data_IF_539049664013
#
_entry.id   IF_539049664013
#
_cell.length_a   1.000
_cell.length_b   1.000
_cell.length_c   1.000
_cell.angle_alpha   90.00
_cell.angle_beta   90.00
_cell.angle_gamma   90.00
#
_symmetry.space_group_name_H-M   'P 1'
#
loop_
_entity.id
_entity.type
_entity.pdbx_description
1 polymer ?
#
# COMPACT_ATOMS: atom_id res chain seq x y z
N UNK A 1 -69.14 -25.19 39.70
CA UNK A 1 -68.07 -24.54 40.28
C UNK A 1 -67.59 -24.12 38.77
N UNK A 2 -67.75 -22.70 38.78
CA UNK A 2 -66.96 -22.27 37.28
C UNK A 2 -65.58 -21.45 37.99
N UNK A 3 -64.31 -22.25 37.66
CA UNK A 3 -63.51 -20.85 37.47
C UNK A 3 -63.12 -20.07 36.13
N UNK A 4 -63.71 -18.95 36.00
CA UNK A 4 -63.36 -17.79 35.71
C UNK A 4 -62.07 -17.54 35.44
N UNK A 5 -61.05 -18.05 34.10
CA UNK A 5 -59.58 -17.17 34.43
C UNK A 5 -59.09 -15.86 33.44
N UNK A 6 -59.27 -15.00 34.09
CA UNK A 6 -59.18 -13.60 33.50
C UNK A 6 -58.02 -13.40 32.37
N UNK A 7 -58.05 -12.71 31.28
CA UNK A 7 -57.38 -12.79 30.46
C UNK A 7 -56.15 -11.46 31.32
N UNK A 8 -54.83 -11.89 30.92
CA UNK A 8 -53.59 -11.20 31.26
C UNK A 8 -53.44 -9.81 30.13
N UNK A 9 -53.80 -8.63 30.48
CA UNK A 9 -53.88 -7.61 30.34
C UNK A 9 -52.40 -7.56 29.44
N UNK A 10 -52.48 -6.64 28.17
CA UNK A 10 -51.74 -6.47 27.22
C UNK A 10 -50.79 -4.63 28.51
N UNK A 11 -49.48 -5.03 28.93
CA UNK A 11 -48.79 -4.52 28.85
C UNK A 11 -46.96 -4.73 28.69
N UNK A 12 -47.12 -3.39 27.69
CA UNK A 12 -45.37 -3.69 27.28
C UNK A 12 -44.72 -3.46 25.87
N UNK A 13 -45.66 -2.80 25.36
CA UNK A 13 -44.87 -2.07 23.93
C UNK A 13 -44.20 -1.07 24.46
N UNK A 14 -42.93 -1.32 24.49
CA UNK A 14 -41.75 0.07 24.54
C UNK A 14 -40.82 -0.03 25.39
N UNK A 15 -40.12 -1.76 25.69
CA UNK A 15 -38.84 -1.72 25.94
C UNK A 15 -37.68 -1.52 24.72
N UNK A 16 -36.84 -0.67 24.66
CA UNK A 16 -35.84 -0.31 24.00
C UNK A 16 -34.95 -1.81 23.87
N UNK A 17 -34.89 -2.01 22.40
CA UNK A 17 -33.96 -3.24 22.35
C UNK A 17 -32.55 -2.99 23.07
N UNK A 18 -32.43 -3.34 23.90
CA UNK A 18 -30.99 -2.82 23.81
C UNK A 18 -29.76 -3.70 23.50
N UNK A 19 -29.53 -3.20 22.74
CA UNK A 19 -28.73 -3.87 21.91
C UNK A 19 -26.94 -3.90 22.10
N UNK A 20 -27.04 -5.31 22.59
CA UNK A 20 -26.02 -5.88 23.31
C UNK A 20 -25.13 -6.07 22.39
N UNK A 21 -23.86 -5.22 22.27
CA UNK A 21 -22.74 -5.19 21.86
C UNK A 21 -22.34 -6.34 22.01
N UNK A 22 -22.15 -7.22 21.27
CA UNK A 22 -21.12 -8.52 21.48
C UNK A 22 -19.78 -7.84 21.95
N UNK A 23 -19.67 -7.73 22.78
CA UNK A 23 -17.99 -7.95 23.37
C UNK A 23 -17.53 -9.00 22.63
N UNK A 24 -16.72 -8.48 21.81
CA UNK A 24 -15.98 -9.40 21.12
C UNK A 24 -15.10 -10.03 22.10
N UNK A 25 -15.04 -11.04 22.80
CA UNK A 25 -13.73 -11.58 23.36
C UNK A 25 -12.85 -11.40 23.41
N UNK A 26 -11.95 -10.67 23.86
CA UNK A 26 -10.72 -10.37 23.22
C UNK A 26 -10.05 -11.37 23.17
N UNK A 27 -9.45 -11.75 22.02
CA UNK A 27 -9.11 -13.13 21.75
C UNK A 27 -7.65 -12.94 22.51
N UNK A 28 -8.08 -14.79 23.07
CA UNK A 28 -6.89 -15.13 24.25
C UNK A 28 -5.95 -15.03 23.62
N UNK A 29 -4.82 -13.65 23.63
CA UNK A 29 -3.56 -13.95 23.52
C UNK A 29 -2.82 -14.08 24.84
N UNK A 30 -3.31 -15.21 25.29
CA UNK A 30 -2.87 -16.14 26.70
C UNK A 30 -2.26 -17.26 26.09
N UNK A 31 -2.10 -17.93 25.01
CA UNK A 31 -1.62 -18.94 24.89
C UNK A 31 0.16 -18.57 23.90
N UNK A 32 0.98 -18.12 24.12
CA UNK A 32 2.33 -18.46 23.36
C UNK A 32 2.62 -19.30 22.94
N UNK A 33 2.04 -19.97 21.34
CA UNK A 33 2.15 -20.87 20.59
C UNK A 33 4.00 -20.89 20.15
N UNK A 34 4.46 -21.41 21.28
CA UNK A 34 6.07 -21.67 21.10
C UNK A 34 6.56 -21.84 19.55
N UNK A 35 5.98 -22.75 18.76
CA UNK A 35 6.16 -23.67 17.74
C UNK A 35 5.87 -22.27 16.73
N UNK A 36 4.63 -21.66 16.59
CA UNK A 36 4.44 -20.39 15.65
C UNK A 36 5.10 -19.55 15.99
N UNK A 37 5.71 -19.10 17.55
CA UNK A 37 6.75 -18.20 17.58
C UNK A 37 8.38 -18.57 17.15
N UNK A 38 8.44 -19.23 17.13
CA UNK A 38 10.05 -20.04 17.04
C UNK A 38 9.90 -19.99 15.37
N UNK A 39 9.16 -20.33 14.29
CA UNK A 39 8.37 -20.55 13.19
C UNK A 39 8.78 -18.71 12.55
N UNK A 40 8.04 -18.22 13.49
CA UNK A 40 8.19 -16.65 12.83
C UNK A 40 9.74 -15.99 12.86
N UNK A 41 9.89 -16.10 14.24
CA UNK A 41 11.54 -15.83 14.73
C UNK A 41 12.73 -16.33 13.45
N UNK A 42 12.41 -17.54 13.02
CA UNK A 42 13.21 -18.26 11.58
C UNK A 42 13.19 -17.87 10.52
N UNK A 43 11.83 -17.61 10.17
CA UNK A 43 11.26 -16.84 8.81
C UNK A 43 11.79 -15.43 8.97
N UNK A 44 11.69 -14.42 9.76
CA UNK A 44 11.78 -13.12 10.06
C UNK A 44 13.90 -13.27 9.92
N UNK A 45 14.58 -14.46 10.47
CA UNK A 45 16.00 -14.42 10.50
C UNK A 45 16.33 -14.55 9.19
N UNK A 46 15.36 -15.00 8.01
CA UNK A 46 15.85 -15.61 6.72
C UNK A 46 15.87 -14.34 6.00
N UNK A 47 14.97 -13.24 6.36
CA UNK A 47 14.70 -11.99 5.58
C UNK A 47 16.35 -10.85 5.71
N UNK A 48 16.42 -11.70 7.05
CA UNK A 48 17.99 -10.41 7.40
C UNK A 48 18.91 -10.92 6.71
N UNK A 49 19.41 -12.06 6.21
CA UNK A 49 20.57 -12.68 5.69
C UNK A 49 20.88 -11.79 3.59
N UNK A 50 19.49 -11.18 3.57
CA UNK A 50 19.88 -10.95 1.73
C UNK A 50 20.51 -9.13 2.52
N UNK A 51 19.87 -8.64 3.35
CA UNK A 51 20.20 -7.20 4.01
C UNK A 51 21.84 -7.04 4.77
N UNK A 52 22.21 -8.35 5.51
CA UNK A 52 23.10 -8.48 5.93
C UNK A 52 24.28 -9.11 4.52
N UNK A 53 24.03 -9.37 3.78
CA UNK A 53 25.10 -9.76 2.42
C UNK A 53 24.40 -8.01 2.21
N UNK A 54 23.98 -7.20 2.08
CA UNK A 54 23.90 -6.09 1.49
C UNK A 54 24.65 -5.48 2.24
N UNK A 55 24.60 -5.32 3.37
CA UNK A 55 25.05 -4.18 4.07
C UNK A 55 26.44 -4.63 4.22
N UNK A 56 27.31 -5.95 4.15
CA UNK A 56 28.59 -6.49 4.75
C UNK A 56 29.80 -5.99 3.51
N UNK A 57 28.71 -6.17 2.23
CA UNK A 57 29.22 -5.97 0.95
C UNK A 57 29.33 -4.43 0.40
N UNK A 58 28.72 -3.57 1.08
CA UNK A 58 28.36 -2.31 0.25
C UNK A 58 30.19 -1.90 1.19
N UNK A 59 30.34 -2.59 2.53
CA UNK A 59 31.60 -1.97 2.52
C UNK A 59 33.46 -3.14 2.00
N UNK A 60 32.72 -3.55 1.38
CA UNK A 60 34.01 -4.64 0.89
C UNK A 60 34.84 -3.68 -0.40
N UNK A 61 35.97 -4.11 -0.46
CA UNK A 61 36.84 -4.05 -1.91
C UNK A 61 36.54 -5.37 -2.91
N UNK A 62 36.55 -4.59 -4.32
CA UNK A 62 36.14 -5.59 -5.18
C UNK A 62 36.75 -7.41 -5.22
N UNK A 63 38.17 -7.17 -4.78
CA UNK A 63 38.82 -8.29 -4.04
C UNK A 63 38.28 -9.31 -3.13
N UNK A 64 38.28 -8.39 -2.31
CA UNK A 64 37.46 -8.86 -1.04
C UNK A 64 36.58 -9.93 -1.17
N UNK A 65 35.34 -9.13 -1.92
CA UNK A 65 33.99 -9.56 -3.02
C UNK A 65 33.88 -10.96 -3.80
N UNK A 66 35.45 -10.91 -4.00
CA UNK A 66 35.51 -12.52 -5.20
C UNK A 66 36.33 -13.36 -3.92
N UNK A 67 37.05 -13.18 -3.39
CA UNK A 67 37.46 -13.97 -2.28
C UNK A 67 36.03 -14.52 -1.66
N UNK A 68 35.13 -13.58 -0.86
CA UNK A 68 34.04 -14.30 0.27
C UNK A 68 33.28 -13.45 0.13
N UNK A 69 31.92 -13.32 -0.40
CA UNK A 69 30.54 -12.90 0.18
C UNK A 69 30.41 -12.80 1.30
N UNK A 70 30.56 -13.56 2.01
CA UNK A 70 30.02 -13.87 3.58
C UNK A 70 30.43 -13.24 4.45
N UNK A 71 32.14 -13.12 4.33
CA UNK A 71 33.27 -13.25 5.49
C UNK A 71 32.83 -11.19 6.03
N UNK A 72 32.91 -11.01 6.93
CA UNK A 72 33.32 -9.79 7.21
C UNK A 72 34.66 -8.73 6.66
N UNK A 73 34.25 -6.89 6.06
CA UNK A 73 35.55 -6.62 5.20
C UNK A 73 36.66 -6.65 6.35
N UNK A 74 37.44 -7.05 6.01
CA UNK A 74 38.97 -7.00 6.30
C UNK A 74 39.52 -5.79 6.65
N UNK A 75 39.35 -4.67 5.68
CA UNK A 75 39.22 -2.96 5.36
C UNK A 75 37.57 -2.45 4.93
N UNK A 76 37.19 -1.77 6.41
CA UNK A 76 36.12 -1.22 5.98
C UNK A 76 36.34 0.25 4.88
N UNK A 77 36.12 0.43 3.58
CA UNK A 77 35.91 1.26 2.87
C UNK A 77 34.66 1.87 2.33
N UNK A 78 34.48 3.58 1.90
CA UNK A 78 33.71 4.13 1.55
C UNK A 78 33.50 4.21 0.28
N UNK A 79 34.47 3.43 -0.57
CA UNK A 79 34.77 4.02 -1.96
C UNK A 79 33.57 3.72 -2.90
N UNK A 80 32.64 2.48 -2.50
CA UNK A 80 31.94 1.58 -3.17
C UNK A 80 30.47 3.01 -2.98
N UNK A 81 30.15 3.38 -2.05
CA UNK A 81 29.60 4.85 -1.52
C UNK A 81 29.53 5.80 -2.48
N UNK A 82 30.94 6.25 -2.52
CA UNK A 82 31.52 7.38 -3.05
C UNK A 82 31.40 7.43 -4.32
N UNK A 83 31.59 5.91 -5.10
CA UNK A 83 31.40 5.53 -6.63
C UNK A 83 30.31 5.68 -7.19
N UNK A 84 29.71 5.10 -6.15
CA UNK A 84 27.74 5.23 -6.50
C UNK A 84 27.34 6.75 -6.80
N UNK A 85 27.61 7.56 -5.21
CA UNK A 85 27.36 8.88 -5.29
C UNK A 85 27.84 9.45 -7.11
N UNK A 86 29.51 9.58 -7.37
CA UNK A 86 29.48 10.08 -8.01
C UNK A 86 29.08 9.56 -9.81
N UNK A 87 29.04 8.10 -10.11
CA UNK A 87 28.58 7.17 -11.27
C UNK A 87 27.32 7.66 -11.37
N UNK A 88 26.57 7.23 -9.98
CA UNK A 88 24.87 7.99 -10.63
C UNK A 88 24.29 9.31 -10.63
N UNK A 89 25.26 10.06 -10.43
CA UNK A 89 25.01 11.82 -10.83
C UNK A 89 23.88 11.63 -9.23
N UNK A 90 24.26 10.98 -8.05
CA UNK A 90 22.86 11.01 -7.09
C UNK A 90 22.32 12.08 -6.42
N UNK A 91 22.95 13.55 -6.57
CA UNK A 91 22.23 14.60 -6.62
C UNK A 91 20.91 14.81 -6.86
N UNK A 92 21.77 15.17 -8.67
CA UNK A 92 20.44 15.22 -9.65
C UNK A 92 19.16 13.84 -9.82
N UNK A 93 19.40 13.07 -9.57
CA UNK A 93 18.59 11.89 -8.99
C UNK A 93 17.38 11.77 -8.22
N UNK A 94 18.10 12.57 -7.05
CA UNK A 94 17.50 12.28 -5.90
C UNK A 94 16.55 14.06 -5.93
N UNK A 95 16.96 15.20 -6.38
CA UNK A 95 16.04 16.10 -7.17
C UNK A 95 15.26 15.93 -7.89
N UNK A 96 15.03 14.88 -8.87
CA UNK A 96 14.10 14.66 -9.90
C UNK A 96 12.93 13.59 -9.36
N UNK A 97 13.60 12.67 -8.45
CA UNK A 97 12.39 11.44 -7.56
C UNK A 97 11.87 12.34 -6.61
N UNK A 98 12.80 13.88 -5.80
CA UNK A 98 11.61 14.33 -5.27
C UNK A 98 10.60 15.30 -5.71
N UNK A 99 11.15 15.78 -6.98
CA UNK A 99 10.22 16.57 -7.97
C UNK A 99 8.72 15.57 -7.94
N UNK A 100 8.97 14.29 -8.46
CA UNK A 100 8.05 13.73 -9.16
C UNK A 100 6.99 13.07 -7.70
N UNK A 101 7.65 12.65 -6.91
CA UNK A 101 6.88 12.48 -5.61
C UNK A 101 6.59 13.47 -4.79
N UNK A 102 6.95 14.54 -4.63
CA UNK A 102 6.08 15.76 -4.40
C UNK A 102 4.84 15.94 -5.35
N UNK A 103 5.32 16.27 -6.77
CA UNK A 103 4.12 16.52 -7.72
C UNK A 103 3.16 15.45 -7.82
N UNK A 104 3.42 14.14 -7.48
CA UNK A 104 3.08 13.30 -7.90
C UNK A 104 1.53 13.48 -6.85
N UNK A 105 2.39 13.35 -5.66
CA UNK A 105 1.48 13.23 -4.01
C UNK A 105 0.30 14.71 -4.11
N UNK A 106 0.71 15.74 -4.70
CA UNK A 106 -0.17 16.93 -4.23
C UNK A 106 -0.87 16.83 -5.31
N UNK A 107 -0.52 16.43 -6.76
CA UNK A 107 -1.82 16.19 -7.73
C UNK A 107 -2.71 15.09 -7.01
N UNK A 108 -2.22 13.76 -6.73
CA UNK A 108 -3.12 12.73 -6.20
C UNK A 108 -4.01 12.97 -5.80
N UNK A 109 -3.55 14.06 -4.35
CA UNK A 109 -4.33 14.14 -3.29
C UNK A 109 -5.82 15.43 -3.22
N UNK A 110 -5.66 16.33 -4.47
CA UNK A 110 -6.00 16.89 -4.64
C UNK A 110 -7.15 17.17 -6.22
N UNK A 111 -6.32 15.79 -7.07
CA UNK A 111 -7.48 15.55 -8.06
C UNK A 111 -8.75 14.25 -7.38
N UNK A 112 -7.88 13.31 -6.82
CA UNK A 112 -8.45 12.17 -6.35
C UNK A 112 -9.77 12.47 -5.40
N UNK A 113 -9.28 13.37 -4.42
CA UNK A 113 -10.21 13.79 -3.27
C UNK A 113 -11.29 14.66 -4.23
N UNK A 114 -11.57 15.82 -5.05
CA UNK A 114 -12.45 16.18 -5.75
C UNK A 114 -12.85 15.22 -6.18
N UNK A 115 -12.96 14.28 -7.42
CA UNK A 115 -13.40 12.98 -8.28
C UNK A 115 -14.36 12.38 -7.11
N UNK A 116 -13.66 11.49 -5.85
CA UNK A 116 -14.15 11.31 -5.24
C UNK A 116 -15.16 11.87 -4.15
N UNK A 117 -14.86 13.08 -4.04
CA UNK A 117 -16.59 14.02 -3.64
C UNK A 117 -17.27 14.18 -4.04
N UNK A 118 -16.94 14.44 -5.78
CA UNK A 118 -18.22 14.44 -6.74
C UNK A 118 -18.99 13.03 -7.12
N UNK A 119 -18.10 11.97 -7.17
CA UNK A 119 -19.03 10.67 -7.11
C UNK A 119 -19.57 10.36 -5.70
N UNK A 120 -18.80 10.59 -4.56
CA UNK A 120 -19.50 9.93 -3.26
C UNK A 120 -21.44 11.02 -3.05
N UNK A 121 -20.93 12.61 -3.09
CA UNK A 121 -22.23 12.99 -3.00
C UNK A 121 -22.82 13.18 -4.53
N UNK A 122 -22.92 12.55 -5.49
CA UNK A 122 -23.79 12.59 -7.00
C UNK A 122 -24.26 10.42 -7.44
N UNK A 123 -23.98 10.04 -6.17
CA UNK A 123 -24.03 8.57 -6.53
C UNK A 123 -25.22 7.83 -6.69
N UNK A 124 -26.37 9.39 -6.27
CA UNK A 124 -28.01 8.76 -6.64
C UNK A 124 -28.43 9.08 -7.94
N UNK A 125 -27.34 9.99 -8.78
CA UNK A 125 -27.47 10.09 -10.54
C UNK A 125 -26.83 9.23 -11.26
N UNK A 126 -27.23 8.35 -12.03
CA UNK A 126 -27.18 7.27 -12.92
C UNK A 126 -25.41 7.33 -13.74
N UNK A 127 -25.35 8.36 -13.98
CA UNK A 127 -24.47 8.95 -14.71
C UNK A 127 -23.09 8.53 -13.74
N UNK A 128 -22.96 9.23 -12.05
CA UNK A 128 -21.61 9.24 -11.24
C UNK A 128 -21.80 7.37 -10.75
N UNK A 129 -22.95 6.88 -10.79
CA UNK A 129 -22.72 5.36 -10.34
C UNK A 129 -22.33 4.81 -11.39
N UNK A 130 -22.42 4.62 -12.81
CA UNK A 130 -21.84 4.36 -14.22
C UNK A 130 -20.32 4.52 -13.64
N UNK A 131 -19.92 5.77 -13.61
CA UNK A 131 -18.65 6.37 -13.32
C UNK A 131 -17.74 5.68 -12.37
N UNK A 132 -18.59 5.44 -10.91
CA UNK A 132 -17.64 4.51 -9.89
C UNK A 132 -17.35 3.21 -10.49
N UNK A 133 -18.59 2.89 -11.03
CA UNK A 133 -18.10 0.94 -11.33
C UNK A 133 -17.37 0.93 -12.73
N UNK A 134 -17.11 1.89 -13.32
CA UNK A 134 -16.05 1.67 -14.43
C UNK A 134 -14.98 1.72 -13.87
N UNK A 135 -14.53 2.93 -12.89
CA UNK A 135 -13.30 3.31 -11.91
C UNK A 135 -12.73 1.81 -10.87
N UNK A 136 -14.03 1.22 -10.40
CA UNK A 136 -14.26 0.00 -9.55
C UNK A 136 -13.42 -1.39 -10.36
N UNK A 137 -14.13 -1.25 -12.22
CA UNK A 137 -13.42 -2.41 -13.32
C UNK A 137 -12.15 -2.16 -12.95
N UNK A 138 -11.84 -0.53 -13.61
CA UNK A 138 -10.31 -0.54 -13.58
C UNK A 138 -9.62 -1.20 -12.73
N UNK A 139 -9.35 -1.33 -11.49
CA UNK A 139 -8.89 -2.18 -10.72
C UNK A 139 -8.62 -3.80 -11.07
N UNK A 140 -9.53 -4.46 -11.54
CA UNK A 140 -8.98 -5.90 -12.11
C UNK A 140 -8.18 -5.94 -12.95
N UNK A 141 -7.72 -5.06 -13.64
CA UNK A 141 -6.64 -4.66 -14.89
C UNK A 141 -5.36 -4.88 -14.23
N UNK A 142 -4.64 -5.94 -14.33
CA UNK A 142 -3.16 -5.91 -13.81
C UNK A 142 -2.56 -5.22 -14.25
N UNK A 143 -1.86 -4.76 -13.44
CA UNK A 143 -1.03 -3.38 -14.34
C UNK A 143 0.42 -3.93 -15.54
N UNK A 144 0.71 -5.19 -14.70
CA UNK A 144 1.56 -6.13 -16.19
C UNK A 144 1.42 -6.24 -17.05
N UNK A 145 0.15 -6.18 -17.36
CA UNK A 145 -0.78 -6.27 -18.63
C UNK A 145 -0.23 -5.16 -19.70
N UNK A 146 -0.97 -3.73 -18.61
CA UNK A 146 -0.83 -2.63 -19.80
C UNK A 146 0.26 -1.93 -19.51
N UNK A 147 1.75 -1.88 -18.81
CA UNK A 147 2.64 -1.38 -19.13
C UNK A 147 3.17 -1.43 -20.22
N UNK A 148 3.38 -1.92 -20.68
CA UNK A 148 3.99 -2.09 -22.23
C UNK A 148 3.20 -1.29 -22.87
N UNK A 149 2.11 -1.19 -23.33
CA UNK A 149 1.15 -0.06 -24.10
C UNK A 149 1.19 0.74 -23.25
N UNK A 150 1.26 1.45 -22.13
CA UNK A 150 1.34 2.30 -21.31
C UNK A 150 2.58 3.42 -21.90
N UNK A 151 3.78 2.50 -21.88
CA UNK A 151 5.24 2.96 -22.02
C UNK A 151 5.26 3.51 -23.26
N UNK A 152 4.80 2.46 -24.54
CA UNK A 152 4.37 3.03 -25.95
C UNK A 152 3.82 4.57 -26.19
N UNK A 153 2.81 4.08 -25.90
CA UNK A 153 1.99 5.64 -25.53
C UNK A 153 2.04 6.63 -25.29
N UNK A 154 2.91 6.71 -23.92
CA UNK A 154 3.86 7.82 -23.26
C UNK A 154 4.74 8.17 -23.41
N UNK A 155 5.61 7.18 -24.44
CA UNK A 155 6.81 7.58 -25.77
C UNK A 155 5.96 8.81 -26.87
N UNK A 156 5.32 8.09 -27.61
CA UNK A 156 4.28 8.60 -28.45
C UNK A 156 4.10 9.92 -28.43
N UNK A 157 3.42 10.00 -27.56
CA UNK A 157 2.56 11.39 -26.48
C UNK A 157 3.89 12.51 -26.21
N UNK A 158 4.84 12.28 -25.95
CA UNK A 158 5.93 12.79 -25.56
C UNK A 158 6.43 13.20 -24.22
N UNK A 159 5.41 12.31 -23.44
CA UNK A 159 5.48 12.20 -21.61
C UNK A 159 6.10 11.31 -21.28
N UNK A 160 7.38 10.94 -22.03
CA UNK A 160 8.63 10.48 -21.44
C UNK A 160 9.27 11.12 -20.61
N UNK A 161 8.44 12.06 -19.78
CA UNK A 161 9.47 12.93 -18.74
C UNK A 161 8.85 13.24 -17.34
N UNK A 162 9.21 13.90 -16.73
CA UNK A 162 8.63 13.94 -15.20
C UNK A 162 7.45 14.65 -14.91
N UNK A 163 6.96 15.02 -16.28
CA UNK A 163 5.64 15.58 -15.80
C UNK A 163 4.48 14.56 -17.01
N UNK A 164 4.92 13.79 -17.39
CA UNK A 164 4.35 12.80 -17.92
C UNK A 164 4.11 11.69 -16.58
N UNK A 165 5.52 11.22 -15.92
CA UNK A 165 5.09 10.34 -14.66
C UNK A 165 4.76 10.55 -13.64
N UNK A 166 4.17 12.27 -13.61
CA UNK A 166 3.24 12.53 -12.81
C UNK A 166 1.68 12.10 -12.67
N UNK A 167 1.69 12.80 -14.44
CA UNK A 167 0.42 12.61 -14.83
C UNK A 167 -0.02 11.19 -14.45
N UNK A 168 0.83 9.84 -15.28
CA UNK A 168 0.34 8.57 -14.52
C UNK A 168 -0.34 8.58 -13.41
N UNK A 169 0.91 8.87 -12.16
CA UNK A 169 0.86 8.48 -11.09
C UNK A 169 -0.78 8.95 -10.83
N UNK A 170 -1.06 9.92 -10.65
CA UNK A 170 -2.36 10.58 -10.62
C UNK A 170 -3.43 10.05 -11.19
N UNK A 171 -3.18 9.34 -12.40
CA UNK A 171 -4.29 8.67 -13.17
C UNK A 171 -4.38 7.07 -12.54
N UNK A 172 -3.56 6.29 -12.56
CA UNK A 172 -3.59 5.14 -11.65
C UNK A 172 -3.85 5.26 -10.52
N UNK A 173 -3.21 5.89 -9.61
CA UNK A 173 -3.88 6.22 -8.11
C UNK A 173 -5.26 6.36 -8.43
N UNK A 174 -6.06 6.97 -9.27
CA UNK A 174 -7.52 7.42 -8.95
C UNK A 174 -8.52 6.60 -8.79
N UNK A 175 -8.26 4.93 -9.67
CA UNK A 175 -9.08 3.67 -9.44
C UNK A 175 -9.09 3.63 -7.82
N UNK A 176 -8.04 3.11 -7.28
CA UNK A 176 -7.73 2.81 -5.94
C UNK A 176 -8.35 3.59 -4.63
N UNK A 177 -8.09 5.16 -4.90
CA UNK A 177 -8.43 6.52 -4.30
C UNK A 177 -9.70 6.69 -3.98
N UNK A 178 -10.24 6.60 -5.14
CA UNK A 178 -11.85 6.49 -5.05
C UNK A 178 -12.49 5.55 -4.43
N UNK A 179 -12.02 4.52 -3.89
CA UNK A 179 -13.09 3.32 -3.15
C UNK A 179 -12.25 3.38 -2.04
N UNK A 180 -11.33 4.21 -1.26
CA UNK A 180 -10.83 4.31 0.28
C UNK A 180 -11.39 5.59 0.77
#
# INVERSE_FOLDING_TARGET
>A
MTTTTAPASRLGAGAPEVYRVRRHSRGTFGRTNWWGTALAVVLSLTILVPLYFTVVTSFKTTEELAASGWALPEHWSLDNFRTAWETTSYPKRLLTTSIITVGATVFTLLTNSMVAYALGRNMHRPWFRRMYYYFVAALFVPFPIIMLPVVKETALLHLDNEAGLILLYVVYGLAFNILM
#
